data_IF_686364001202
#
_entry.id   IF_686364001202
#
_cell.length_a   1.000
_cell.length_b   1.000
_cell.length_c   1.000
_cell.angle_alpha   90.00
_cell.angle_beta   90.00
_cell.angle_gamma   90.00
#
_symmetry.space_group_name_H-M   'P 1'
#
loop_
_entity.id
_entity.type
_entity.pdbx_description
1 polymer ?
#
# COMPACT_ATOMS: atom_id res chain seq x y z
N UNK A 1 2.23 8.35 5.69
CA UNK A 1 1.09 7.88 6.84
C UNK A 1 1.67 8.39 7.58
N UNK A 2 0.62 8.93 8.38
CA UNK A 2 -0.20 9.35 9.45
C UNK A 2 0.40 8.25 10.36
N UNK A 3 1.25 9.05 11.81
CA UNK A 3 1.58 8.47 13.10
C UNK A 3 0.56 8.21 13.76
N UNK A 4 0.52 6.97 14.37
CA UNK A 4 -1.07 7.03 15.42
C UNK A 4 -0.21 7.65 16.55
N UNK A 5 -0.54 8.17 17.13
CA UNK A 5 -0.94 9.48 18.30
C UNK A 5 -0.54 9.24 19.48
N UNK A 6 -1.51 7.72 19.64
CA UNK A 6 -2.12 7.22 20.84
C UNK A 6 -0.89 5.71 20.79
N UNK A 7 -0.32 5.51 19.67
CA UNK A 7 1.15 4.44 19.74
C UNK A 7 2.15 4.77 19.46
N UNK A 8 1.99 5.64 19.14
CA UNK A 8 3.79 6.22 18.16
C UNK A 8 3.84 5.33 17.48
N UNK A 9 3.27 4.61 17.02
CA UNK A 9 3.90 3.72 15.73
C UNK A 9 3.54 4.20 14.73
N UNK A 10 3.71 3.80 13.90
CA UNK A 10 3.44 3.98 12.07
C UNK A 10 1.88 3.40 11.99
N UNK A 11 0.92 3.78 11.86
CA UNK A 11 -0.56 3.39 11.44
C UNK A 11 -0.39 2.66 10.57
N UNK A 12 -1.10 1.60 10.78
CA UNK A 12 -0.92 -0.12 9.79
C UNK A 12 -2.23 0.52 8.74
N UNK A 13 -1.63 0.30 7.11
CA UNK A 13 -2.53 0.32 6.69
C UNK A 13 -3.53 -0.36 6.53
N UNK A 14 -4.91 0.14 6.30
CA UNK A 14 -6.23 -0.83 6.66
C UNK A 14 -6.41 -1.14 5.01
N UNK A 15 -7.28 -2.50 5.21
CA UNK A 15 -7.77 -3.18 4.03
C UNK A 15 -7.88 -2.49 3.35
N UNK A 16 -9.11 -1.68 3.36
CA UNK A 16 -9.39 -1.14 2.34
C UNK A 16 -8.34 -0.41 1.65
N UNK A 17 -7.65 0.51 1.87
CA UNK A 17 -6.68 1.28 1.53
C UNK A 17 -5.54 0.25 0.67
N UNK A 18 -5.20 -0.72 1.35
CA UNK A 18 -4.67 -2.21 0.18
C UNK A 18 -5.06 -2.32 -0.71
N UNK A 19 -6.67 -2.56 -1.16
CA UNK A 19 -7.51 -2.79 -2.20
C UNK A 19 -7.03 -1.67 -3.22
N UNK A 20 -7.35 -0.35 -2.70
CA UNK A 20 -7.10 0.79 -3.09
C UNK A 20 -5.65 1.35 -3.78
N UNK A 21 -5.10 0.58 -3.53
CA UNK A 21 -3.33 0.39 -4.07
C UNK A 21 -3.25 -0.40 -5.01
N UNK A 22 -4.05 -1.71 -4.87
CA UNK A 22 -4.13 -3.06 -5.79
C UNK A 22 -4.88 -2.40 -7.06
N UNK A 23 -6.19 -2.19 -7.07
CA UNK A 23 -6.48 -1.28 -7.94
C UNK A 23 -6.10 0.10 -8.67
N UNK A 24 -5.53 0.25 -8.23
CA UNK A 24 -4.26 1.76 -9.08
C UNK A 24 -3.31 0.61 -9.59
N UNK A 25 -2.87 -0.11 -9.10
CA UNK A 25 -1.31 -0.94 -9.36
C UNK A 25 -2.01 -1.96 -10.52
N UNK A 26 -2.94 -2.20 -10.68
CA UNK A 26 -3.56 -3.26 -12.05
C UNK A 26 -4.15 -2.09 -13.04
N UNK A 27 -4.14 -0.80 -12.75
CA UNK A 27 -4.26 -0.02 -14.11
C UNK A 27 -2.63 0.47 -14.84
N UNK A 28 -1.62 0.13 -14.16
CA UNK A 28 -0.72 0.05 -15.02
C UNK A 28 0.14 1.33 -14.35
N UNK A 29 0.00 2.30 -13.05
CA UNK A 29 -0.01 3.29 -12.82
C UNK A 29 1.84 3.16 -11.80
N UNK A 30 2.43 4.25 -11.66
CA UNK A 30 4.06 3.43 -10.95
C UNK A 30 3.59 3.78 -9.79
N UNK A 31 4.21 2.97 -8.87
CA UNK A 31 4.42 3.34 -7.55
C UNK A 31 4.57 4.86 -7.12
N UNK A 32 5.31 5.38 -7.42
CA UNK A 32 5.09 6.94 -6.89
C UNK A 32 4.26 7.83 -6.91
N UNK A 33 3.51 7.45 -8.50
CA UNK A 33 2.47 8.30 -8.18
C UNK A 33 1.22 7.42 -7.19
N UNK A 34 0.96 6.62 -7.07
CA UNK A 34 0.15 5.71 -6.03
C UNK A 34 0.38 6.09 -5.06
N UNK A 35 1.49 6.12 -4.61
CA UNK A 35 2.28 6.60 -3.43
C UNK A 35 1.39 8.42 -2.83
N UNK A 36 1.76 8.92 -4.08
CA UNK A 36 1.39 10.26 -3.89
C UNK A 36 0.03 10.00 -4.10
N UNK A 37 -0.78 9.92 -4.70
CA UNK A 37 -2.19 9.74 -5.15
C UNK A 37 -3.08 9.47 -3.83
N UNK A 38 -2.57 8.16 -2.88
CA UNK A 38 -2.60 7.44 -1.35
C UNK A 38 -2.12 7.99 -0.43
N UNK A 39 -1.68 9.27 -0.30
CA UNK A 39 -0.80 9.84 1.16
C UNK A 39 0.17 8.56 1.44
N UNK A 40 0.17 7.44 0.65
CA UNK A 40 1.37 6.28 1.09
C UNK A 40 2.66 6.46 0.66
N UNK A 41 3.48 5.77 1.27
CA UNK A 41 5.10 6.31 0.73
C UNK A 41 5.45 5.41 -0.41
N UNK A 42 6.22 5.25 -1.25
CA UNK A 42 6.75 4.28 -2.42
C UNK A 42 6.49 2.83 -1.97
N UNK A 43 7.68 3.05 -0.61
CA UNK A 43 8.02 1.85 -0.29
C UNK A 43 7.47 0.97 0.50
N UNK A 44 6.39 1.27 1.25
CA UNK A 44 5.23 0.51 1.42
C UNK A 44 3.70 0.26 0.53
N UNK A 45 3.95 0.97 -0.85
CA UNK A 45 3.13 0.77 -1.90
C UNK A 45 4.13 -0.66 -2.39
N UNK A 46 5.04 -0.67 -2.18
CA UNK A 46 6.09 -2.01 -3.38
C UNK A 46 5.98 -3.13 -2.38
N UNK A 47 5.60 -2.70 -0.57
CA UNK A 47 5.57 -4.45 0.32
C UNK A 47 4.23 -4.45 -0.21
N UNK A 48 3.15 -3.71 0.53
CA UNK A 48 1.77 -4.33 -0.29
C UNK A 48 1.68 -4.85 -1.75
N UNK A 49 2.53 -4.54 -2.65
CA UNK A 49 2.10 -5.52 -3.96
C UNK A 49 3.22 -6.94 -3.77
N UNK A 50 4.45 -6.76 -3.29
CA UNK A 50 5.03 -7.71 -3.24
C UNK A 50 4.37 -8.85 -1.89
N UNK A 51 3.62 -8.47 -1.24
CA UNK A 51 2.53 -9.43 -0.43
C UNK A 51 1.41 -9.98 -1.18
N UNK A 52 0.47 -9.08 -2.22
CA UNK A 52 0.14 -9.58 -3.25
C UNK A 52 0.20 -10.36 -3.64
N UNK A 53 1.35 -10.50 -4.52
CA UNK A 53 1.98 -11.14 -5.08
C UNK A 53 2.15 -12.81 -4.82
N UNK A 54 2.75 -12.35 -3.36
CA UNK A 54 2.88 -13.66 -3.25
C UNK A 54 2.06 -14.33 -2.29
N UNK A 55 1.06 -13.76 -2.09
CA UNK A 55 -0.68 -14.62 -1.84
C UNK A 55 -1.26 -15.41 -2.90
N UNK A 56 -0.81 -14.51 -4.07
CA UNK A 56 -1.40 -15.16 -5.45
C UNK A 56 -0.69 -16.06 -6.27
N UNK A 57 0.75 -16.17 -5.64
CA UNK A 57 1.08 -17.07 -6.34
C UNK A 57 1.43 -18.84 -5.32
N UNK A 58 0.90 -18.68 -4.10
CA UNK A 58 0.52 -19.42 -3.07
C UNK A 58 -0.64 -20.18 -2.74
N UNK A 59 -1.38 -19.62 -3.78
CA UNK A 59 -2.93 -19.93 -4.37
C UNK A 59 -3.37 -21.03 -5.68
#
# INVERSE_FOLDING_TARGET
MPWDQATGKRRETTINERVRIIELLTTGMSFRRIGAETGTSRTQVTEIYRRWTLAILLT
#
